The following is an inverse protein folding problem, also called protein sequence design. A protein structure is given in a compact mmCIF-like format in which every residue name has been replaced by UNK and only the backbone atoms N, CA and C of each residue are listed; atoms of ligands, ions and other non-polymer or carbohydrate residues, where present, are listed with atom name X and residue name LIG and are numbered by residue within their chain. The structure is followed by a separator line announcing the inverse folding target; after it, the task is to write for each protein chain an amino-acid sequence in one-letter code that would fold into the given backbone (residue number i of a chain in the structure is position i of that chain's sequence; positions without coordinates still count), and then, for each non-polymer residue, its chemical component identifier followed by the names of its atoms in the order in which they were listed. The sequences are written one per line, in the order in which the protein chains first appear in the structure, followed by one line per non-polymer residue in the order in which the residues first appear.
data_IF_652590987495
#
_entry.id   IF_652590987495
#
_cell.length_a   1.000
_cell.length_b   1.000
_cell.length_c   1.000
_cell.angle_alpha   90.00
_cell.angle_beta   90.00
_cell.angle_gamma   90.00
#
_symmetry.space_group_name_H-M   'P 1'
#
loop_
_entity.id
_entity.type
_entity.pdbx_description
1 polymer ?
#
# COMPACT_ATOMS: atom_id res chain seq x y z
N UNK A 1 15.04 11.11 6.59
CA UNK A 1 14.50 9.55 6.01
C UNK A 1 13.78 9.11 6.76
N UNK A 2 12.79 8.16 6.00
CA UNK A 2 11.66 8.33 6.52
C UNK A 2 11.20 6.55 6.80
N UNK A 3 11.37 5.95 7.93
CA UNK A 3 11.12 4.75 8.08
C UNK A 3 9.45 4.20 7.94
N UNK A 4 8.56 4.75 7.52
CA UNK A 4 7.30 4.89 7.36
C UNK A 4 6.89 3.85 6.54
N UNK A 5 6.35 2.91 6.68
CA UNK A 5 5.60 2.16 5.15
C UNK A 5 3.94 1.86 5.30
N UNK A 6 4.07 1.58 4.02
CA UNK A 6 1.91 1.80 3.61
C UNK A 6 1.63 0.37 3.07
N UNK A 7 1.34 -0.48 4.08
CA UNK A 7 0.96 -2.03 3.29
C UNK A 7 -0.64 -1.63 2.45
N UNK A 8 -0.65 -1.80 1.01
CA UNK A 8 -1.99 -1.93 0.40
C UNK A 8 -2.57 -3.58 0.10
N UNK A 9 -3.28 -3.85 0.13
CA UNK A 9 -4.18 -5.13 -0.07
C UNK A 9 -4.93 -4.86 -1.08
N UNK A 10 -4.50 -5.82 -1.98
CA UNK A 10 -5.85 -5.30 -3.40
C UNK A 10 -6.75 -6.53 -3.86
N UNK A 11 -7.94 -5.72 -4.26
CA UNK A 11 -8.63 -6.61 -4.64
C UNK A 11 -8.39 -7.32 -6.27
N UNK A 12 -8.39 -8.63 -5.59
CA UNK A 12 -8.18 -9.67 -7.14
C UNK A 12 -9.17 -10.18 -7.68
N UNK A 13 -9.73 -10.03 -8.56
CA UNK A 13 -10.73 -10.56 -8.81
C UNK A 13 -10.23 -11.09 -10.19
N UNK A 14 -8.84 -10.99 -10.30
CA UNK A 14 -8.53 -12.21 -11.81
C UNK A 14 -7.96 -13.06 -11.71
N UNK A 15 -8.72 -13.96 -11.97
CA UNK A 15 -8.63 -15.11 -11.88
C UNK A 15 -7.12 -15.95 -12.37
N UNK A 16 -6.89 -15.43 -13.37
CA UNK A 16 -5.61 -15.63 -14.48
C UNK A 16 -4.32 -15.48 -13.60
N UNK A 17 -4.74 -14.61 -12.70
CA UNK A 17 -2.92 -14.38 -12.10
C UNK A 17 -2.51 -15.94 -10.94
N UNK A 18 -3.90 -15.97 -10.35
CA UNK A 18 -3.38 -17.38 -9.28
C UNK A 18 -4.94 -17.72 -8.65
N UNK A 19 -4.73 -18.28 -7.72
CA UNK A 19 -5.59 -19.19 -7.16
C UNK A 19 -6.11 -18.48 -6.11
N UNK A 20 -5.26 -17.98 -5.40
CA UNK A 20 -5.50 -17.67 -4.41
C UNK A 20 -5.83 -15.91 -4.26
N UNK A 21 -5.58 -15.31 -5.40
CA UNK A 21 -6.26 -13.88 -5.75
C UNK A 21 -5.86 -12.97 -4.49
N UNK A 22 -4.85 -13.07 -3.97
CA UNK A 22 -4.09 -12.01 -3.34
C UNK A 22 -3.10 -11.17 -3.61
N UNK A 23 -2.57 -10.19 -3.90
CA UNK A 23 -2.23 -9.40 -4.42
C UNK A 23 -2.00 -8.17 -3.27
N UNK A 24 -0.59 -8.17 -2.59
CA UNK A 24 -0.28 -6.83 -1.66
C UNK A 24 1.34 -6.48 -2.64
N UNK A 25 1.15 -4.89 -1.82
CA UNK A 25 2.15 -4.23 -1.87
C UNK A 25 2.63 -3.65 -0.86
N UNK A 26 3.88 -3.73 -0.80
CA UNK A 26 4.23 -2.77 0.35
C UNK A 26 5.57 -1.73 0.09
N UNK A 27 4.74 -0.47 0.75
CA UNK A 27 5.90 0.68 0.37
C UNK A 27 6.57 1.55 1.31
N UNK A 28 8.05 1.12 0.85
CA UNK A 28 8.93 1.79 2.09
C UNK A 28 9.12 3.45 1.65
N UNK A 29 9.33 4.31 2.56
CA UNK A 29 9.91 5.14 2.37
C UNK A 29 8.81 5.89 2.30
N UNK A 30 7.83 6.05 3.00
CA UNK A 30 6.39 6.67 2.52
C UNK A 30 6.58 8.03 2.92
N UNK A 31 6.38 9.15 2.54
CA UNK A 31 6.77 10.43 2.46
C UNK A 31 5.10 10.89 3.38
N UNK A 32 4.19 10.41 2.99
CA UNK A 32 3.11 10.98 3.39
C UNK A 32 1.62 10.12 1.82
N UNK A 33 0.44 10.10 2.39
CA UNK A 33 -0.28 8.93 1.67
C UNK A 33 -1.93 9.95 2.10
N UNK A 34 -2.54 10.06 0.67
CA UNK A 34 -4.24 10.64 0.75
C UNK A 34 -5.00 10.20 0.06
N UNK A 35 -6.03 10.49 0.12
CA UNK A 35 -6.91 9.97 -0.54
C UNK A 35 -7.91 10.95 -1.36
N UNK A 36 -7.59 10.76 -2.60
CA UNK A 36 -8.20 11.87 -3.58
C UNK A 36 -9.81 11.55 -3.96
N UNK A 37 -10.96 12.41 -3.97
CA UNK A 37 -12.10 11.85 -4.08
C UNK A 37 -12.65 12.50 -5.04
N UNK A 38 -12.20 13.64 -5.58
CA UNK A 38 -12.79 14.18 -6.70
C UNK A 38 -12.42 13.92 -7.85
N UNK A 39 -13.64 13.62 -8.60
CA UNK A 39 -13.24 12.77 -9.65
C UNK A 39 -13.31 11.14 -9.46
N UNK A 40 -12.30 10.62 -10.14
CA UNK A 40 -11.63 9.21 -9.62
C UNK A 40 -11.54 9.30 -8.62
N UNK A 41 -11.87 7.99 -7.64
CA UNK A 41 -10.95 8.25 -6.38
C UNK A 41 -10.19 7.22 -6.33
N UNK A 42 -8.86 7.62 -5.96
CA UNK A 42 -7.48 7.03 -5.66
C UNK A 42 -6.88 7.26 -4.84
N UNK A 43 -5.85 6.46 -4.61
CA UNK A 43 -4.77 6.44 -3.45
C UNK A 43 -3.65 7.33 -3.44
N UNK A 44 -3.33 8.12 -3.45
CA UNK A 44 -1.61 8.83 -3.42
C UNK A 44 -0.83 8.45 -2.48
N UNK A 45 0.11 8.13 -3.36
CA UNK A 45 1.06 7.69 -1.91
C UNK A 45 2.64 8.47 -2.88
N UNK A 46 3.08 9.73 -1.90
CA UNK A 46 3.94 10.03 -1.89
C UNK A 46 5.36 9.26 -1.27
N UNK A 47 6.42 9.03 -2.12
CA UNK A 47 7.55 7.91 -1.93
C UNK A 47 8.69 8.77 -1.79
N UNK A 48 9.84 8.82 -0.46
CA UNK A 48 10.89 9.43 -0.25
C UNK A 48 12.11 8.95 -0.64
N UNK A 49 12.28 7.89 -0.18
CA UNK A 49 13.22 6.95 -0.58
C UNK A 49 13.20 5.68 -1.45
N UNK A 50 14.03 5.41 -2.06
CA UNK A 50 15.66 5.91 -2.40
C UNK A 50 15.07 7.44 -3.12
N UNK A 51 14.36 7.27 -4.02
CA UNK A 51 13.71 8.73 -4.51
C UNK A 51 12.51 8.82 -4.93
N UNK A 52 12.45 10.59 -4.32
CA UNK A 52 10.97 10.84 -4.68
C UNK A 52 10.23 10.40 -6.08
N UNK A 53 9.16 9.89 -5.75
CA UNK A 53 8.07 9.59 -6.85
C UNK A 53 7.16 9.25 -6.21
N UNK A 54 5.90 9.67 -6.68
CA UNK A 54 4.56 9.25 -6.61
C UNK A 54 3.92 8.45 -7.53
N UNK A 55 3.11 8.00 -6.67
CA UNK A 55 2.24 6.16 -7.23
C UNK A 55 0.58 6.88 -6.35
N UNK A 56 -0.32 6.24 -7.65
CA UNK A 56 -1.38 6.44 -7.53
C UNK A 56 -2.16 5.31 -7.97
N UNK A 57 -2.74 4.46 -7.07
CA UNK A 57 -3.79 3.59 -7.30
C UNK A 57 -5.31 3.99 -7.24
N UNK A 58 -6.01 3.38 -8.10
CA UNK A 58 -7.30 3.49 -8.13
C UNK A 58 -8.08 2.44 -6.86
N UNK A 59 -9.23 3.37 -5.96
CA UNK A 59 -9.58 3.04 -4.70
C UNK A 59 -10.62 1.79 -5.12
N UNK A 60 -10.76 1.58 -6.37
CA UNK A 60 -11.80 0.15 -6.66
C UNK A 60 -10.93 -0.84 -6.82
N UNK A 61 -9.60 -0.68 -6.73
CA UNK A 61 -8.98 -1.66 -6.52
C UNK A 61 -8.08 -2.59 -5.16
N UNK A 62 -8.56 -1.35 -4.58
CA UNK A 62 -7.75 -1.34 -2.86
C UNK A 62 -8.94 -2.05 -1.78
N UNK A 63 -8.54 -3.66 -1.39
CA UNK A 63 -8.90 -3.73 -0.10
C UNK A 63 -8.37 -3.62 1.27
N UNK A 64 -7.58 -3.09 1.26
CA UNK A 64 -7.09 -2.40 2.68
C UNK A 64 -5.76 -1.57 2.25
N UNK A 65 -5.85 -0.62 3.39
CA UNK A 65 -4.55 0.15 3.34
C UNK A 65 -3.95 0.11 5.32
N UNK A 66 -2.66 -0.12 5.29
CA UNK A 66 -2.60 0.39 6.85
C UNK A 66 -1.54 0.69 6.57
N UNK A 67 -1.21 1.45 8.00
CA UNK A 67 0.03 2.64 8.08
C UNK A 67 0.54 1.89 9.14
N UNK A 68 2.02 2.22 8.88
CA UNK A 68 3.30 1.13 9.78
C UNK A 68 3.71 2.76 9.84
N UNK A 69 4.57 2.85 10.98
CA UNK A 69 5.55 4.23 11.62
C UNK A 69 6.59 3.80 11.09
N UNK A 70 7.11 2.03 11.29
CA UNK A 70 8.45 1.93 11.21
C UNK A 70 8.04 0.03 10.17
N UNK A 71 9.38 -0.03 9.75
CA UNK A 71 9.36 -1.60 9.14
C UNK A 71 9.28 -2.74 10.52
N UNK A 72 10.09 -2.37 11.63
CA UNK A 72 9.78 -3.35 12.65
C UNK A 72 8.33 -3.11 12.82
N UNK A 73 7.19 -2.18 13.16
CA UNK A 73 6.28 -2.27 13.16
C UNK A 73 5.24 -2.80 12.58
N UNK A 74 5.37 -3.16 11.43
CA UNK A 74 4.87 -3.56 10.25
C UNK A 74 5.40 -5.37 9.94
N UNK A 75 6.86 -5.65 10.44
CA UNK A 75 7.15 -6.84 10.54
C UNK A 75 6.29 -8.17 11.54
N UNK A 76 6.27 -7.06 12.56
CA UNK A 76 5.50 -7.67 14.14
C UNK A 76 4.48 -7.95 13.90
N UNK A 77 3.78 -6.67 12.88
CA UNK A 77 2.28 -7.43 12.89
C UNK A 77 2.01 -8.08 11.34
N UNK A 78 2.55 -8.58 11.16
CA UNK A 78 2.55 -10.25 9.66
C UNK A 78 3.01 -10.94 10.52
N UNK A 79 4.08 -11.04 11.22
CA UNK A 79 4.29 -12.26 12.13
C UNK A 79 2.81 -12.43 12.95
N UNK A 80 2.31 -11.80 13.46
CA UNK A 80 0.75 -12.54 14.18
C UNK A 80 0.12 -12.38 13.32
N UNK A 81 -0.15 -12.41 12.22
CA UNK A 81 -1.33 -12.73 11.05
C UNK A 81 -0.62 -14.08 10.74
N UNK A 82 0.73 -14.35 10.83
CA UNK A 82 1.32 -15.83 9.70
C UNK A 82 1.17 -16.93 10.85
#
# INVERSE_FOLDING_TARGET
MTNRVLYVKYINDNQALNSKGIAVNVFQGVKDYCFLTEGLSLLKIELHDPYPDVVYIPMSNVALVEYFESMDKFNRHIRKEG
#
